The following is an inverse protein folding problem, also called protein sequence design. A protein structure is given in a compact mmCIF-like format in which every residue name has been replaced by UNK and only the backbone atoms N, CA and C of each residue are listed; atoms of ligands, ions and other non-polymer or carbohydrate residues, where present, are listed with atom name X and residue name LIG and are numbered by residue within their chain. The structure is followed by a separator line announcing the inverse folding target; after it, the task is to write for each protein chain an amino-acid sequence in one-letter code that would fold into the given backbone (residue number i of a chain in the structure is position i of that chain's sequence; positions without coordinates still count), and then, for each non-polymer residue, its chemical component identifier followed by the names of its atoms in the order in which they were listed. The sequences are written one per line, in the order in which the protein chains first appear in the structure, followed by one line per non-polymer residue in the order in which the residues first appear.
data_IF_792457021929
#
_entry.id   IF_792457021929
#
_cell.length_a   1.000
_cell.length_b   1.000
_cell.length_c   1.000
_cell.angle_alpha   90.00
_cell.angle_beta   90.00
_cell.angle_gamma   90.00
#
_symmetry.space_group_name_H-M   'P 1'
#
loop_
_entity.id
_entity.type
_entity.pdbx_description
1 polymer ?
#
# COMPACT_ATOMS: atom_id res chain seq x y z
N UNK A 1 40.03 -4.70 16.47
CA UNK A 1 39.27 -3.16 16.73
C UNK A 1 37.62 -3.67 15.59
N UNK A 2 36.47 -4.39 16.36
CA UNK A 2 35.62 -4.44 15.80
C UNK A 2 34.27 -2.82 15.45
N UNK A 3 34.45 -2.59 14.31
CA UNK A 3 33.83 -1.72 14.00
C UNK A 3 31.60 -2.15 14.22
N UNK A 4 31.43 -1.95 15.24
CA UNK A 4 29.68 -2.34 15.46
C UNK A 4 29.15 -1.44 14.63
N UNK A 5 28.49 -2.09 13.06
CA UNK A 5 27.55 -1.27 12.70
C UNK A 5 26.00 -1.03 13.56
N UNK A 6 26.06 -0.20 13.87
CA UNK A 6 25.05 0.75 14.39
C UNK A 6 24.11 0.49 13.24
N UNK A 7 23.00 -0.14 13.41
CA UNK A 7 21.95 -0.61 12.30
C UNK A 7 21.00 0.81 13.25
N UNK A 8 20.28 1.75 12.29
CA UNK A 8 19.27 2.34 12.93
C UNK A 8 18.22 1.67 12.81
N UNK A 9 17.73 0.67 13.91
CA UNK A 9 16.43 0.18 14.41
C UNK A 9 15.52 1.27 13.95
N UNK A 10 15.02 0.92 12.79
CA UNK A 10 13.62 2.23 12.52
C UNK A 10 12.36 2.00 13.80
N UNK A 11 12.47 3.24 14.35
CA UNK A 11 11.62 3.08 15.81
C UNK A 11 10.12 2.82 14.93
N UNK A 12 9.87 1.66 15.15
CA UNK A 12 8.23 1.08 14.85
C UNK A 12 7.29 2.31 15.64
N UNK A 13 7.36 3.58 16.32
CA UNK A 13 6.52 4.27 16.97
C UNK A 13 6.33 5.84 15.92
N UNK A 14 7.11 6.03 15.03
CA UNK A 14 6.61 6.96 13.70
C UNK A 14 5.24 7.10 13.76
N UNK A 15 4.36 5.85 13.21
CA UNK A 15 3.29 5.70 12.74
C UNK A 15 2.46 5.42 14.36
N UNK A 16 2.36 5.61 14.81
CA UNK A 16 1.04 5.73 16.58
C UNK A 16 0.19 6.76 16.00
N UNK A 17 -0.68 6.27 16.26
CA UNK A 17 -2.23 6.85 16.47
C UNK A 17 -2.73 6.23 17.70
N UNK A 18 -3.35 7.67 18.23
CA UNK A 18 -4.46 7.32 19.10
C UNK A 18 -6.04 7.60 19.37
N UNK A 19 -6.40 6.69 19.04
CA UNK A 19 -6.14 4.96 19.16
C UNK A 19 -5.03 4.59 17.96
N UNK A 20 -4.78 3.01 18.85
CA UNK A 20 -3.94 2.50 17.44
C UNK A 20 -4.21 2.30 16.04
N UNK A 21 -3.45 2.58 14.94
CA UNK A 21 -4.33 2.14 13.89
C UNK A 21 -3.98 0.37 13.87
N UNK A 22 -5.06 -0.39 13.89
CA UNK A 22 -4.84 -1.58 13.51
C UNK A 22 -4.76 -1.93 12.27
N UNK A 23 -3.89 -2.76 11.55
CA UNK A 23 -3.91 -2.97 9.85
C UNK A 23 -4.50 -4.47 10.37
N UNK A 24 -5.56 -4.18 9.37
CA UNK A 24 -6.30 -5.40 9.26
C UNK A 24 -5.66 -6.93 8.71
N UNK A 25 -6.54 -8.06 9.27
CA UNK A 25 -5.84 -9.15 8.73
C UNK A 25 -5.89 -9.30 7.03
N UNK A 26 -5.15 -9.86 6.24
CA UNK A 26 -5.64 -10.04 4.89
C UNK A 26 -6.92 -10.53 4.50
N UNK A 27 -7.38 -11.49 5.09
CA UNK A 27 -9.27 -12.10 5.14
C UNK A 27 -10.45 -10.60 5.36
N UNK A 28 -10.05 -9.85 6.51
CA UNK A 28 -10.37 -8.76 6.45
C UNK A 28 -10.23 -7.67 5.67
N UNK A 29 -9.40 -7.52 5.30
CA UNK A 29 -9.26 -6.81 3.85
C UNK A 29 -9.79 -6.90 2.95
N UNK A 30 -9.78 -8.16 2.66
CA UNK A 30 -10.33 -9.02 1.32
C UNK A 30 -11.47 -8.84 1.54
N UNK A 31 -12.88 -9.15 2.49
CA UNK A 31 -13.94 -8.96 2.49
C UNK A 31 -14.34 -7.37 2.50
N UNK A 32 -13.14 -6.82 3.23
CA UNK A 32 -13.75 -5.08 3.11
C UNK A 32 -13.78 -4.40 1.86
N UNK A 33 -12.64 -4.58 0.69
CA UNK A 33 -12.30 -4.03 -0.21
C UNK A 33 -13.01 -4.26 -1.49
N UNK A 34 -13.26 -3.43 -2.39
CA UNK A 34 -13.39 -3.32 -3.94
C UNK A 34 -12.60 -3.81 -4.24
N UNK A 35 -11.58 -3.74 -4.31
CA UNK A 35 -10.36 -4.17 -5.45
C UNK A 35 -9.62 -5.07 -4.88
N UNK A 36 -9.25 -6.70 -5.07
CA UNK A 36 -8.34 -7.38 -4.54
C UNK A 36 -7.79 -7.75 -5.74
N UNK A 37 -6.26 -7.66 -6.21
CA UNK A 37 -5.31 -7.81 -7.46
C UNK A 37 -4.04 -8.28 -6.65
N UNK A 38 -3.25 -9.53 -7.54
CA UNK A 38 -1.87 -9.22 -8.07
C UNK A 38 -1.48 -8.72 -8.59
N UNK A 39 -0.92 -7.66 -8.28
CA UNK A 39 0.08 -6.64 -9.54
C UNK A 39 1.73 -6.67 -9.57
N UNK A 40 2.36 -6.31 -10.15
CA UNK A 40 3.39 -6.12 -10.24
C UNK A 40 3.65 -4.86 -10.71
N UNK A 41 4.60 -3.69 -9.68
CA UNK A 41 4.48 -2.07 -9.88
C UNK A 41 5.99 -2.56 -10.86
N UNK A 42 5.53 -1.76 -12.21
CA UNK A 42 6.05 -1.10 -13.24
C UNK A 42 7.40 -0.25 -13.07
N UNK A 43 6.87 0.69 -12.42
CA UNK A 43 7.74 2.20 -12.29
C UNK A 43 7.39 3.33 -10.68
N UNK A 44 8.03 4.00 -10.06
CA UNK A 44 7.76 4.46 -9.32
C UNK A 44 7.93 5.84 -9.91
N UNK A 45 7.11 7.15 -9.86
CA UNK A 45 7.29 8.01 -10.48
C UNK A 45 7.64 8.93 -9.24
N UNK A 46 8.78 9.43 -9.19
CA UNK A 46 9.37 10.21 -7.97
C UNK A 46 8.45 11.50 -8.48
N UNK A 47 8.61 12.42 -7.22
CA UNK A 47 8.21 13.42 -6.64
C UNK A 47 8.43 14.37 -7.65
N UNK A 48 8.32 15.37 -8.15
CA UNK A 48 8.65 16.45 -8.49
C UNK A 48 9.66 17.34 -7.57
N UNK A 49 11.05 18.49 -8.23
CA UNK A 49 11.68 18.44 -7.29
C UNK A 49 10.80 19.83 -6.70
N UNK A 50 9.86 20.40 -6.98
CA UNK A 50 8.79 21.32 -6.36
C UNK A 50 7.98 20.48 -5.54
N UNK A 51 7.52 19.18 -5.42
CA UNK A 51 6.92 18.74 -4.57
C UNK A 51 7.58 18.17 -3.37
N UNK A 52 8.80 17.65 -3.93
CA UNK A 52 9.90 17.34 -2.85
C UNK A 52 10.51 18.55 -1.62
N UNK A 53 10.62 19.90 -2.48
CA UNK A 53 11.08 21.16 -2.08
C UNK A 53 9.92 21.58 -0.77
N UNK A 54 8.64 21.37 -1.22
CA UNK A 54 7.38 21.70 -0.39
C UNK A 54 7.07 20.54 0.48
N UNK A 55 7.37 19.24 0.65
CA UNK A 55 7.14 18.17 1.20
C UNK A 55 8.51 18.63 2.91
N UNK A 56 9.61 18.89 2.05
CA UNK A 56 11.01 19.14 3.19
C UNK A 56 10.59 20.20 3.89
N UNK A 57 10.13 21.70 2.95
CA UNK A 57 9.86 22.87 3.99
C UNK A 57 8.71 22.63 4.97
N UNK A 58 7.59 21.82 4.69
CA UNK A 58 6.21 21.37 5.72
C UNK A 58 7.27 20.78 6.82
N UNK A 59 7.60 19.76 6.81
CA UNK A 59 8.51 19.05 7.88
C UNK A 59 9.47 19.37 8.72
N UNK A 60 9.77 20.78 8.31
CA UNK A 60 10.85 21.77 8.99
C UNK A 60 10.44 23.03 9.53
N UNK A 61 8.90 23.09 9.54
CA UNK A 61 8.30 24.45 8.95
C UNK A 61 7.61 23.99 11.04
N UNK A 62 8.38 24.74 11.69
CA UNK A 62 7.64 24.85 13.00
C UNK A 62 6.52 25.44 13.07
N UNK A 63 5.06 24.31 13.43
CA UNK A 63 3.23 24.62 13.66
C UNK A 63 2.57 24.60 12.17
N UNK A 64 3.49 23.81 11.58
CA UNK A 64 2.87 24.02 9.60
C UNK A 64 1.04 23.36 9.92
N UNK A 65 0.89 22.96 11.24
CA UNK A 65 -0.99 22.69 11.54
C UNK A 65 -0.23 20.82 10.70
N UNK A 66 -1.34 20.02 10.45
CA UNK A 66 -1.63 18.82 9.83
C UNK A 66 -1.81 19.14 8.35
N UNK A 67 -0.88 18.71 7.60
CA UNK A 67 -0.32 18.25 5.96
C UNK A 67 -0.82 16.97 5.72
N UNK A 68 -1.21 16.79 4.22
CA UNK A 68 -1.26 15.67 3.55
C UNK A 68 0.31 15.42 2.36
N UNK A 69 1.53 15.17 2.73
CA UNK A 69 2.29 14.89 1.63
C UNK A 69 2.27 14.79 0.27
N UNK A 70 2.38 15.63 -0.43
CA UNK A 70 2.49 14.89 -2.09
C UNK A 70 2.86 13.19 -1.88
N UNK A 71 2.25 13.11 -2.70
CA UNK A 71 2.53 11.54 -2.61
C UNK A 71 3.15 10.83 -4.09
N UNK A 72 4.35 10.03 -4.44
CA UNK A 72 4.41 9.42 -5.20
C UNK A 72 3.69 8.89 -6.31
N UNK A 73 3.20 8.64 -7.66
CA UNK A 73 2.46 7.40 -8.45
C UNK A 73 3.38 6.36 -8.59
N UNK A 74 2.83 5.27 -8.84
CA UNK A 74 3.19 3.98 -8.97
C UNK A 74 2.53 3.02 -10.20
N UNK A 75 2.91 3.11 -11.40
CA UNK A 75 2.37 2.54 -12.37
C UNK A 75 2.81 0.84 -11.79
N UNK A 76 1.78 0.06 -12.57
CA UNK A 76 1.86 -0.94 -12.16
C UNK A 76 1.19 -2.10 -13.56
N UNK A 77 1.19 -3.33 -13.65
CA UNK A 77 0.49 -4.18 -14.69
C UNK A 77 -0.06 -5.28 -13.22
N UNK A 78 -1.37 -5.76 -14.05
CA UNK A 78 -2.16 -7.04 -13.45
C UNK A 78 -2.06 -8.40 -13.67
N UNK A 79 -1.61 -8.90 -12.94
CA UNK A 79 -1.13 -10.54 -12.75
C UNK A 79 -2.30 -11.56 -12.84
N UNK A 80 -3.14 -10.67 -12.04
CA UNK A 80 -4.26 -11.58 -11.57
C UNK A 80 -5.10 -10.65 -11.14
N UNK A 81 -6.81 -10.71 -11.12
CA UNK A 81 -7.64 -9.78 -10.71
C UNK A 81 -8.36 -11.19 -9.55
N UNK A 82 -8.44 -10.98 -8.04
CA UNK A 82 -8.92 -11.75 -7.40
C UNK A 82 -10.31 -11.31 -6.62
N UNK A 83 -10.77 -10.05 -7.20
CA UNK A 83 -11.96 -9.43 -6.47
C UNK A 83 -12.19 -7.89 -7.17
N UNK A 84 -13.22 -7.53 -7.82
CA UNK A 84 -13.85 -6.37 -8.76
C UNK A 84 -13.29 -6.27 -9.70
N UNK A 85 -12.94 -4.65 -9.92
CA UNK A 85 -12.64 -4.23 -11.60
C UNK A 85 -11.43 -3.11 -11.10
N UNK A 86 -10.17 -3.00 -12.21
CA UNK A 86 -9.39 -1.80 -12.26
C UNK A 86 -9.56 -1.46 -13.23
N UNK A 87 -9.76 0.14 -12.47
CA UNK A 87 -10.13 1.00 -13.87
C UNK A 87 -8.71 0.98 -14.57
N UNK A 88 -9.25 1.60 -16.03
CA UNK A 88 -7.93 1.28 -16.67
C UNK A 88 -7.29 2.78 -16.69
N UNK A 89 -6.24 2.05 -16.61
CA UNK A 89 -5.55 3.57 -17.05
C UNK A 89 -4.73 4.27 -15.51
N UNK A 90 -5.32 3.03 -14.43
CA UNK A 90 -5.15 3.61 -13.11
C UNK A 90 -3.82 3.67 -12.89
N UNK A 91 -3.08 4.38 -11.69
CA UNK A 91 -2.24 4.48 -11.05
C UNK A 91 -2.35 4.58 -9.79
N UNK A 92 -1.88 4.23 -8.87
CA UNK A 92 -1.27 4.15 -7.51
C UNK A 92 -0.73 5.16 -6.52
N UNK A 93 -1.63 5.76 -5.64
CA UNK A 93 -1.14 6.85 -4.45
C UNK A 93 0.00 5.55 -3.87
N UNK A 94 1.53 5.98 -4.24
CA UNK A 94 2.57 5.14 -3.13
C UNK A 94 2.61 6.04 -1.81
N UNK A 95 3.16 5.20 -0.71
CA UNK A 95 3.30 6.02 0.33
C UNK A 95 4.28 7.17 0.45
N UNK A 96 4.07 8.28 0.69
CA UNK A 96 5.72 9.13 1.01
C UNK A 96 6.02 8.99 1.98
N UNK A 97 5.40 8.14 2.80
CA UNK A 97 6.61 8.14 4.01
C UNK A 97 6.44 6.15 4.37
N UNK A 98 7.11 6.08 5.61
CA UNK A 98 6.48 4.30 6.24
C UNK A 98 5.30 4.11 6.94
N UNK A 99 4.27 5.35 7.20
CA UNK A 99 3.43 4.97 7.65
C UNK A 99 2.19 4.39 6.81
N UNK A 100 2.36 4.36 5.40
CA UNK A 100 1.46 4.51 4.26
C UNK A 100 2.29 3.02 3.81
N UNK A 101 1.41 2.36 2.88
CA UNK A 101 1.89 1.42 2.26
C UNK A 101 2.82 2.13 0.79
N UNK A 102 4.29 1.45 1.20
CA UNK A 102 4.92 1.80 0.02
C UNK A 102 5.22 0.59 -0.48
N UNK A 103 5.17 0.86 -2.03
CA UNK A 103 5.54 0.12 -3.12
C UNK A 103 6.51 0.17 -3.84
N UNK A 104 7.56 -0.43 -3.81
CA UNK A 104 8.79 -1.01 -4.53
C UNK A 104 8.54 -1.07 -5.91
N UNK A 105 9.87 -0.55 -6.81
CA UNK A 105 9.08 -0.72 -8.41
C UNK A 105 10.56 -1.81 -8.47
N UNK A 106 9.69 -2.95 -9.19
CA UNK A 106 10.13 -4.70 -9.56
C UNK A 106 9.69 -5.54 -8.64
N UNK A 107 8.27 -5.13 -7.53
CA UNK A 107 7.87 -5.53 -6.46
C UNK A 107 6.78 -6.80 -7.12
N UNK A 108 6.45 -7.49 -6.41
CA UNK A 108 4.92 -8.05 -6.57
C UNK A 108 4.24 -8.11 -5.33
N UNK A 109 3.02 -7.50 -5.38
CA UNK A 109 2.08 -7.35 -4.34
C UNK A 109 0.72 -7.71 -4.00
N UNK A 110 0.16 -8.42 -3.32
CA UNK A 110 -1.12 -8.29 -3.37
C UNK A 110 -2.16 -6.78 -2.66
N UNK A 111 -2.52 -6.48 -3.73
CA UNK A 111 -3.18 -5.01 -3.25
C UNK A 111 -4.73 -5.38 -2.80
N UNK A 112 -4.89 -4.43 -1.94
CA UNK A 112 -6.32 -4.53 -1.02
C UNK A 112 -6.93 -3.19 -1.72
N UNK A 113 -7.62 -2.94 -2.18
CA UNK A 113 -8.05 -1.31 -2.18
C UNK A 113 -9.61 -0.76 -2.25
N UNK A 114 -10.25 0.33 -2.18
CA UNK A 114 -11.41 0.73 -2.32
C UNK A 114 -11.70 1.38 -3.52
N UNK A 115 -12.76 1.19 -4.50
CA UNK A 115 -12.89 1.26 -5.55
C UNK A 115 -12.46 3.54 -5.42
N UNK A 116 -11.40 3.94 -5.95
CA UNK A 116 -11.56 5.31 -6.27
C UNK A 116 -12.41 5.89 -6.21
N UNK A 117 -12.82 7.54 -5.88
CA UNK A 117 -14.18 7.93 -5.28
C UNK A 117 -14.69 8.60 -6.89
N UNK A 118 -13.69 8.82 -7.95
CA UNK A 118 -14.13 9.45 -9.01
C UNK A 118 -12.72 9.31 -10.03
N UNK A 119 -13.53 8.75 -11.43
CA UNK A 119 -12.51 8.31 -12.64
C UNK A 119 -11.51 9.18 -13.22
N UNK A 120 -10.70 8.83 -12.83
CA UNK A 120 -8.86 9.34 -13.48
C UNK A 120 -8.37 9.79 -11.50
N UNK A 121 -8.92 9.15 -10.49
CA UNK A 121 -8.01 9.45 -8.91
C UNK A 121 -7.47 8.12 -9.23
N UNK A 122 -6.97 7.88 -8.35
CA UNK A 122 -5.45 7.34 -7.75
C UNK A 122 -5.86 5.79 -7.36
N UNK A 123 -5.63 4.83 -7.02
CA UNK A 123 -6.18 3.78 -6.27
C UNK A 123 -5.29 4.06 -4.85
N UNK A 124 -5.97 4.00 -3.63
CA UNK A 124 -5.18 4.49 -2.77
C UNK A 124 -5.34 2.78 -1.99
N UNK A 125 -4.10 2.37 -1.77
CA UNK A 125 -3.36 0.76 -1.16
C UNK A 125 -4.15 0.73 0.25
N UNK A 126 -4.98 -0.20 0.55
CA UNK A 126 -5.26 -0.29 2.14
C UNK A 126 -4.22 -0.68 2.80
N UNK A 127 -3.71 -0.53 3.83
CA UNK A 127 -2.67 -0.83 4.94
C UNK A 127 -2.26 -2.26 4.80
N UNK A 128 -2.81 -3.46 4.86
CA UNK A 128 -3.17 -4.63 4.60
C UNK A 128 -2.30 -5.45 3.39
N UNK A 129 -2.33 -4.13 2.22
CA UNK A 129 -1.53 -4.84 1.21
C UNK A 129 -0.36 -5.03 1.25
N UNK A 130 0.65 -6.20 0.83
CA UNK A 130 1.54 -7.10 1.21
C UNK A 130 2.16 -7.63 0.03
N UNK A 131 3.56 -7.63 0.20
CA UNK A 131 4.60 -7.90 -1.10
C UNK A 131 4.56 -9.42 -1.20
N UNK A 132 4.70 -10.07 -2.12
CA UNK A 132 5.05 -11.57 -2.11
C UNK A 132 6.79 -11.90 -3.12
N UNK A 133 7.46 -12.28 -1.71
CA UNK A 133 8.28 -12.21 -1.98
C UNK A 133 8.57 -14.15 -2.29
N UNK A 134 7.94 -14.31 -2.61
CA UNK A 134 8.34 -15.68 -2.82
C UNK A 134 8.34 -16.61 -1.82
N UNK A 135 7.91 -16.54 -0.52
CA UNK A 135 8.09 -17.26 0.77
C UNK A 135 6.74 -17.87 0.77
N UNK A 136 7.23 -18.98 1.77
CA UNK A 136 6.24 -19.67 2.28
C UNK A 136 5.12 -19.19 3.13
N UNK A 137 5.83 -18.51 3.49
CA UNK A 137 4.35 -17.17 4.25
C UNK A 137 3.63 -16.42 3.46
N UNK A 138 4.29 -16.01 2.27
CA UNK A 138 3.52 -14.72 1.54
C UNK A 138 2.51 -16.20 0.64
N UNK A 139 2.76 -16.74 0.15
CA UNK A 139 2.07 -17.90 -0.22
C UNK A 139 0.82 -18.71 0.60
N UNK A 140 0.55 -18.67 1.66
CA UNK A 140 -0.52 -19.02 2.78
C UNK A 140 -0.82 -17.86 2.76
N UNK A 141 -0.51 -16.67 2.93
CA UNK A 141 -1.38 -15.37 2.96
C UNK A 141 -2.65 -15.42 1.95
N UNK A 142 -1.42 -15.48 0.69
CA UNK A 142 -2.56 -15.11 -0.68
C UNK A 142 -3.22 -16.11 -0.71
N UNK A 143 -3.21 -17.45 -0.71
CA UNK A 143 -4.15 -18.75 -0.23
C UNK A 143 -4.79 -18.47 0.68
N UNK A 144 -5.19 -18.08 1.87
CA UNK A 144 -5.71 -17.31 2.45
C UNK A 144 -7.16 -16.88 2.34
N UNK A 145 -6.11 -15.14 1.11
CA UNK A 145 -6.90 -14.08 0.78
C UNK A 145 -7.95 -14.96 -0.56
N UNK A 146 -7.48 -15.92 -1.31
CA UNK A 146 -8.23 -16.40 -2.02
C UNK A 146 -9.41 -17.17 -1.77
N UNK A 147 -8.43 -18.05 -0.60
CA UNK A 147 -10.12 -18.67 0.38
C UNK A 147 -10.91 -18.02 0.87
N UNK A 148 -10.90 -16.77 1.76
CA UNK A 148 -11.89 -15.55 1.79
C UNK A 148 -12.54 -15.18 0.83
N UNK A 149 -12.40 -15.30 -0.63
CA UNK A 149 -13.46 -14.54 -1.47
C UNK A 149 -13.94 -15.64 -1.88
N UNK A 150 -13.40 -17.41 -2.35
CA UNK A 150 -14.51 -18.22 -2.81
C UNK A 150 -15.51 -18.57 -1.38
N UNK A 151 -15.38 -18.65 -0.33
CA UNK A 151 -16.37 -19.01 0.71
C UNK A 151 -16.83 -17.64 0.69
N UNK A 152 -17.00 -16.07 0.54
CA UNK A 152 -17.96 -15.10 0.59
C UNK A 152 -19.06 -15.48 -1.00
N UNK A 153 -18.24 -15.76 -1.95
CA UNK A 153 -19.22 -16.30 -2.71
C UNK A 153 -20.04 -17.36 -3.00
N UNK A 154 -20.50 -18.12 -2.18
CA UNK A 154 -21.20 -19.16 -1.28
C UNK A 154 -22.26 -18.87 -0.55
N UNK A 155 -21.74 -17.41 -0.10
CA UNK A 155 -23.30 -17.21 0.93
C UNK A 155 -24.40 -16.43 0.07
N UNK A 156 -24.99 -16.93 -0.91
CA UNK A 156 -26.12 -16.17 -1.54
C UNK A 156 -27.18 -17.67 -1.41
N UNK A 157 -28.33 -17.29 -0.97
CA UNK A 157 -29.66 -18.14 -1.00
C UNK A 157 -30.39 -17.04 -2.47
#
# INVERSE_FOLDING_TARGET
MACVLAAPVGDAGACVTDPPLRTPEPREAARGADIVAVIHVDHVEPLTARERAETDRLFTTPGAGPFVPPAPSARFSVRRVLKGDIPVGAVIRNGPTSCEVYLAEGGDYVLFAMKPPAPGDRIVPMDATFRLDNTGYDAARLAEVESSLTHSNSLSP
#
